data_IF_309715004254
#
_entry.id   IF_309715004254
#
_cell.length_a   1.000
_cell.length_b   1.000
_cell.length_c   1.000
_cell.angle_alpha   90.00
_cell.angle_beta   90.00
_cell.angle_gamma   90.00
#
_symmetry.space_group_name_H-M   'P 1'
#
loop_
_entity.id
_entity.type
_entity.pdbx_description
1 polymer ?
#
# COMPACT_ATOMS: atom_id res chain seq x y z
N UNK A 1 22.85 -4.02 -17.57
CA UNK A 1 23.26 -4.45 -16.20
C UNK A 1 22.38 -5.71 -15.50
N UNK A 2 22.46 -6.91 -15.95
CA UNK A 2 20.82 -7.65 -15.02
C UNK A 2 21.95 -8.10 -13.96
N UNK A 3 23.23 -8.33 -13.58
CA UNK A 3 23.69 -8.19 -12.45
C UNK A 3 23.37 -7.23 -11.71
N UNK A 4 23.08 -5.89 -12.14
CA UNK A 4 23.19 -4.30 -10.87
C UNK A 4 21.48 -5.03 -10.62
N UNK A 5 20.47 -5.22 -11.45
CA UNK A 5 19.41 -5.61 -10.88
C UNK A 5 19.15 -6.46 -10.13
N UNK A 6 19.72 -7.38 -10.22
CA UNK A 6 19.38 -8.65 -9.72
C UNK A 6 20.07 -8.34 -8.33
N UNK A 7 21.28 -7.34 -7.70
CA UNK A 7 21.96 -7.07 -6.94
C UNK A 7 20.64 -6.33 -6.10
N UNK A 8 20.04 -5.35 -6.61
CA UNK A 8 19.35 -4.12 -5.95
C UNK A 8 18.14 -4.81 -5.66
N UNK A 9 17.34 -5.82 -6.14
CA UNK A 9 16.28 -6.92 -5.82
C UNK A 9 16.74 -7.37 -4.29
N UNK A 10 17.59 -8.20 -4.39
CA UNK A 10 17.92 -8.76 -3.14
C UNK A 10 18.73 -7.66 -2.18
N UNK A 11 18.92 -6.64 -2.20
CA UNK A 11 19.33 -5.41 -1.49
C UNK A 11 18.30 -5.34 -0.73
N UNK A 12 16.91 -4.79 -1.27
CA UNK A 12 15.77 -4.32 -0.76
C UNK A 12 15.01 -5.58 -0.26
N UNK A 13 15.04 -6.55 -0.51
CA UNK A 13 14.91 -7.89 0.33
C UNK A 13 15.18 -7.76 1.84
N UNK A 14 16.53 -7.43 2.02
CA UNK A 14 17.09 -7.49 3.29
C UNK A 14 16.79 -5.79 3.87
N UNK A 15 16.22 -4.85 2.95
CA UNK A 15 15.69 -3.80 3.85
C UNK A 15 15.03 -3.31 5.06
N UNK A 16 14.78 -2.57 5.69
CA UNK A 16 14.06 -2.38 7.10
C UNK A 16 12.67 -2.92 6.79
N UNK A 17 11.90 -3.47 7.90
CA UNK A 17 10.66 -4.09 8.06
C UNK A 17 9.84 -2.41 8.53
N UNK A 18 9.07 -1.50 7.38
CA UNK A 18 8.17 -0.61 7.68
C UNK A 18 6.82 -0.92 7.71
N UNK A 19 5.97 -0.45 8.82
CA UNK A 19 4.54 -0.60 9.10
C UNK A 19 4.51 0.84 9.38
N UNK A 20 3.28 1.25 8.19
CA UNK A 20 3.05 2.54 7.51
C UNK A 20 1.36 2.68 8.05
N UNK A 21 0.71 3.24 9.04
CA UNK A 21 -0.90 3.48 9.33
C UNK A 21 -1.46 4.41 9.24
N UNK A 22 -2.43 4.96 8.41
CA UNK A 22 -2.89 5.57 7.76
C UNK A 22 -4.09 5.26 7.07
N UNK A 23 -4.69 6.36 6.01
CA UNK A 23 -5.86 5.98 5.13
C UNK A 23 -5.75 6.63 4.06
N UNK A 24 -6.82 6.35 3.20
CA UNK A 24 -6.71 6.84 1.45
C UNK A 24 -5.54 7.22 0.63
N UNK A 25 -5.92 7.59 -0.27
CA UNK A 25 -4.54 8.41 -0.86
C UNK A 25 -3.43 8.73 -0.86
N UNK A 26 -3.20 9.41 0.10
CA UNK A 26 -2.08 9.60 0.92
C UNK A 26 -1.32 8.72 1.45
N UNK A 27 -1.52 7.25 2.06
CA UNK A 27 -0.90 6.27 2.54
C UNK A 27 -0.36 5.57 1.04
N UNK A 28 -1.17 5.46 0.17
CA UNK A 28 -0.83 4.55 -1.03
C UNK A 28 0.32 5.25 -2.13
N UNK A 29 0.19 6.63 -1.80
CA UNK A 29 1.37 7.46 -2.32
C UNK A 29 2.46 7.45 -1.82
N UNK A 30 2.80 7.48 -0.20
CA UNK A 30 3.83 7.42 0.68
C UNK A 30 4.48 5.37 0.26
N UNK A 31 3.36 4.82 0.42
CA UNK A 31 3.50 3.23 -0.06
C UNK A 31 4.38 2.89 -0.96
N UNK A 32 4.07 3.81 -2.11
CA UNK A 32 4.89 3.74 -3.63
C UNK A 32 6.11 3.80 -3.57
N UNK A 33 6.15 5.25 -2.85
CA UNK A 33 7.79 5.65 -2.90
C UNK A 33 8.58 4.55 -2.48
N UNK A 34 8.10 4.24 -0.65
CA UNK A 34 8.66 2.92 0.44
C UNK A 34 9.00 1.71 -0.82
N UNK A 35 8.40 1.09 -1.79
CA UNK A 35 8.52 0.05 -2.52
C UNK A 35 10.08 0.35 -3.20
N UNK A 36 11.00 1.24 -3.19
CA UNK A 36 11.68 1.71 -4.00
C UNK A 36 13.23 1.56 -2.75
N UNK A 37 12.52 1.01 -1.76
CA UNK A 37 13.44 1.16 -0.45
C UNK A 37 13.71 0.09 0.20
N UNK A 38 12.30 -0.64 0.58
CA UNK A 38 12.40 -2.19 1.20
C UNK A 38 11.23 -2.99 0.57
N UNK A 39 11.54 -4.15 0.46
CA UNK A 39 10.37 -4.86 -0.12
C UNK A 39 9.68 -5.53 1.11
N UNK A 40 9.96 -4.96 2.37
CA UNK A 40 9.31 -5.57 3.81
C UNK A 40 8.31 -4.69 4.33
N UNK A 41 7.45 -4.15 3.38
CA UNK A 41 6.21 -3.34 3.97
C UNK A 41 4.97 -3.67 4.49
N UNK A 42 4.40 -2.88 5.53
CA UNK A 42 3.29 -3.56 6.18
C UNK A 42 2.14 -2.47 6.17
N UNK A 43 0.71 -2.00 5.73
CA UNK A 43 0.14 -1.04 5.35
C UNK A 43 -1.32 -1.45 6.32
N UNK A 44 -0.86 -0.76 6.87
CA UNK A 44 -2.57 -0.69 8.00
C UNK A 44 -3.29 0.30 7.87
N UNK A 45 -4.40 0.13 7.30
CA UNK A 45 -5.54 1.23 6.42
C UNK A 45 -6.56 1.47 7.55
N UNK A 46 -6.72 2.77 8.02
CA UNK A 46 -7.94 2.94 8.34
C UNK A 46 -9.37 3.56 7.74
N UNK A 47 -10.18 2.48 7.76
CA UNK A 47 -11.49 3.54 6.91
C UNK A 47 -11.47 4.21 7.46
N UNK A 48 -11.14 6.04 7.46
CA UNK A 48 -11.63 7.09 7.79
C UNK A 48 -12.34 7.61 7.09
N UNK A 49 -12.00 7.48 5.37
CA UNK A 49 -13.18 8.32 4.51
C UNK A 49 -13.21 7.37 2.77
N UNK A 50 -14.41 6.58 3.37
CA UNK A 50 -14.79 7.07 1.76
C UNK A 50 -16.35 7.33 1.43
N UNK A 51 -16.17 8.83 1.57
CA UNK A 51 -17.51 9.54 1.51
C UNK A 51 -17.84 9.76 -0.33
N UNK A 52 -17.33 8.88 -0.88
CA UNK A 52 -17.37 8.93 -2.55
C UNK A 52 -17.74 7.66 -2.89
N UNK A 53 -17.10 7.21 -4.29
CA UNK A 53 -17.76 6.44 -4.70
C UNK A 53 -17.66 4.82 -4.00
N UNK A 54 -16.36 4.11 -3.69
CA UNK A 54 -16.24 3.21 -2.55
C UNK A 54 -17.04 2.88 -1.19
N UNK A 55 -17.23 4.13 -1.17
CA UNK A 55 -18.69 4.41 0.36
C UNK A 55 -20.01 4.24 0.31
N UNK A 56 -20.65 4.46 -1.54
CA UNK A 56 -21.48 3.82 -1.70
C UNK A 56 -21.87 2.58 -1.95
N UNK A 57 -20.62 2.33 -2.30
CA UNK A 57 -20.55 0.21 -2.22
C UNK A 57 -20.39 -0.20 -1.34
N UNK A 58 -20.04 0.25 -0.04
CA UNK A 58 -19.91 -0.11 1.12
C UNK A 58 -21.74 -0.13 2.00
N UNK A 59 -22.04 0.95 1.55
CA UNK A 59 -23.78 1.04 1.77
C UNK A 59 -24.54 0.05 1.33
N UNK A 60 -24.14 -0.36 0.05
CA UNK A 60 -25.04 -1.07 -1.11
C UNK A 60 -24.85 -2.87 -0.66
N UNK A 61 -23.19 -3.20 -0.77
CA UNK A 61 -22.94 -4.58 -0.05
C UNK A 61 -22.56 -4.46 1.28
N UNK A 62 -22.30 -3.69 2.12
CA UNK A 62 -21.92 -4.81 3.21
C UNK A 62 -20.77 -4.84 3.51
N UNK A 63 -20.00 -4.41 2.22
CA UNK A 63 -18.30 -5.21 2.34
C UNK A 63 -17.20 -4.11 2.75
N UNK A 64 -16.58 -4.27 3.23
CA UNK A 64 -15.38 -3.55 2.99
C UNK A 64 -14.52 -2.79 1.78
N UNK A 65 -14.41 -1.82 1.75
CA UNK A 65 -14.31 -1.23 0.26
C UNK A 65 -13.13 -1.59 -0.56
N UNK A 66 -12.83 -2.74 -1.34
CA UNK A 66 -11.82 -3.63 -2.03
C UNK A 66 -10.64 -2.32 -2.50
N UNK A 67 -11.52 -1.40 -2.86
CA UNK A 67 -10.76 -0.15 -3.67
C UNK A 67 -9.10 0.59 -2.47
N UNK A 68 -9.49 0.61 -1.13
CA UNK A 68 -8.28 0.52 -0.56
C UNK A 68 -7.14 -0.36 -0.61
N UNK A 69 -7.79 -2.02 -0.76
CA UNK A 69 -6.82 -2.79 -0.75
C UNK A 69 -5.94 -2.88 -2.20
N UNK A 70 -7.21 -2.63 -2.86
CA UNK A 70 -6.47 -2.50 -4.20
C UNK A 70 -5.66 -1.37 -5.12
N UNK A 71 -5.75 -0.10 -3.84
CA UNK A 71 -5.07 1.02 -4.57
C UNK A 71 -3.88 0.79 -3.26
N UNK A 72 -3.29 -0.13 -2.65
CA UNK A 72 -2.17 -0.45 -1.52
C UNK A 72 -1.43 -1.13 -1.97
N UNK A 73 -2.09 -2.66 -2.62
CA UNK A 73 -0.95 -3.18 -3.37
C UNK A 73 -0.27 -3.01 -4.56
#
# INVERSE_FOLDING_TARGET
KLVDQVTEYRRREKGPRVVAIGGGHGLATVLRGMKEHTHNLTAVVAVTDDGGSSGDLRRSMGILPPGDIRNCL
#
